data_IF_967597936933
#
_entry.id   IF_967597936933
#
_cell.length_a   1.000
_cell.length_b   1.000
_cell.length_c   1.000
_cell.angle_alpha   90.00
_cell.angle_beta   90.00
_cell.angle_gamma   90.00
#
_symmetry.space_group_name_H-M   'P 1'
#
loop_
_entity.id
_entity.type
_entity.pdbx_description
1 polymer ?
#
# COMPACT_ATOMS: atom_id res chain seq x y z
N UNK A 1 52.27 -29.98 -8.15
CA UNK A 1 50.97 -30.37 -8.75
C UNK A 1 50.00 -29.09 -7.69
N UNK A 2 49.52 -28.46 -9.46
CA UNK A 2 48.72 -27.10 -9.11
C UNK A 2 47.68 -27.56 -9.08
N UNK A 3 46.84 -27.45 -8.26
CA UNK A 3 45.33 -27.34 -8.32
C UNK A 3 44.74 -25.80 -8.72
N UNK A 4 44.38 -26.51 -10.08
CA UNK A 4 43.68 -25.87 -10.71
C UNK A 4 42.43 -25.46 -10.63
N UNK A 5 42.01 -24.51 -9.70
CA UNK A 5 40.41 -24.21 -9.13
C UNK A 5 39.59 -23.39 -10.69
N UNK A 6 38.63 -24.01 -10.90
CA UNK A 6 37.65 -23.38 -12.05
C UNK A 6 36.68 -23.29 -11.13
N UNK A 7 36.68 -21.98 -11.06
CA UNK A 7 36.10 -21.22 -10.67
C UNK A 7 34.36 -20.72 -11.46
N UNK A 8 33.81 -22.17 -11.24
CA UNK A 8 32.46 -21.80 -11.85
C UNK A 8 31.84 -20.54 -11.88
N UNK A 9 32.06 -19.40 -12.60
CA UNK A 9 31.37 -18.48 -12.32
C UNK A 9 30.17 -18.36 -12.97
N UNK A 10 29.26 -19.35 -12.05
CA UNK A 10 27.71 -19.34 -13.03
C UNK A 10 27.32 -17.86 -11.68
N UNK A 11 27.49 -16.72 -12.76
CA UNK A 11 26.49 -15.43 -12.47
C UNK A 11 25.01 -15.93 -12.24
N UNK A 12 24.87 -15.91 -11.33
CA UNK A 12 23.53 -16.11 -10.60
C UNK A 12 22.60 -14.75 -11.52
N UNK A 13 21.77 -15.49 -12.38
CA UNK A 13 20.74 -14.55 -13.28
C UNK A 13 20.03 -13.62 -12.07
N UNK A 14 20.18 -12.37 -12.27
CA UNK A 14 19.15 -11.15 -11.35
C UNK A 14 17.93 -11.85 -11.36
N UNK A 15 16.88 -11.54 -10.59
CA UNK A 15 15.73 -11.74 -10.23
C UNK A 15 15.13 -11.19 -10.95
N UNK A 16 14.12 -11.54 -12.18
CA UNK A 16 13.15 -11.10 -12.71
C UNK A 16 12.10 -10.52 -12.17
N UNK A 17 11.84 -9.69 -12.20
CA UNK A 17 10.43 -9.03 -11.52
C UNK A 17 9.61 -8.23 -12.26
N UNK A 18 8.40 -8.52 -12.36
CA UNK A 18 7.26 -8.43 -13.18
C UNK A 18 6.53 -7.60 -13.12
N UNK A 19 5.74 -6.27 -13.14
CA UNK A 19 4.64 -5.27 -13.19
C UNK A 19 3.99 -5.45 -13.67
N UNK A 20 2.41 -6.11 -13.77
CA UNK A 20 1.48 -5.79 -14.61
C UNK A 20 0.18 -5.11 -13.97
N UNK A 21 -0.43 -4.05 -14.51
CA UNK A 21 -0.81 -3.16 -14.49
C UNK A 21 -2.58 -3.70 -14.97
N UNK A 22 -3.66 -4.15 -14.45
CA UNK A 22 -4.87 -4.45 -14.80
C UNK A 22 -5.94 -3.40 -15.09
N UNK A 23 -7.04 -3.15 -15.36
CA UNK A 23 -7.42 -2.23 -15.76
C UNK A 23 -7.57 -0.62 -15.42
N UNK A 24 -8.33 -0.08 -15.66
CA UNK A 24 -7.52 2.16 -15.94
C UNK A 24 -6.97 1.86 -14.81
N UNK A 25 -7.01 1.67 -13.42
CA UNK A 25 -6.28 2.23 -12.37
C UNK A 25 -4.94 1.63 -12.86
N UNK A 26 -4.56 0.08 -12.54
CA UNK A 26 -3.67 -0.36 -13.03
C UNK A 26 -3.34 0.36 -14.07
N UNK A 27 -3.40 0.56 -15.11
CA UNK A 27 -2.93 0.74 -15.87
C UNK A 27 -2.40 2.70 -16.03
N UNK A 28 -3.00 3.41 -15.05
CA UNK A 28 -2.34 4.56 -14.28
C UNK A 28 -1.40 4.33 -13.73
N UNK A 29 -1.33 3.30 -12.35
CA UNK A 29 -0.27 3.50 -11.43
C UNK A 29 0.78 2.82 -12.62
N UNK A 30 0.71 1.92 -13.67
CA UNK A 30 2.28 1.43 -14.72
C UNK A 30 2.78 2.59 -15.13
N UNK A 31 1.50 3.98 -15.96
CA UNK A 31 2.28 5.08 -16.14
C UNK A 31 3.11 5.69 -15.25
N UNK A 32 2.57 6.29 -14.06
CA UNK A 32 3.52 6.51 -12.76
C UNK A 32 4.41 6.04 -12.71
N UNK A 33 4.93 5.14 -12.36
CA UNK A 33 5.98 3.92 -12.15
C UNK A 33 6.75 4.53 -13.64
N UNK A 34 6.56 4.17 -14.37
CA UNK A 34 7.71 4.45 -15.95
C UNK A 34 7.71 6.00 -15.67
N UNK A 35 6.95 7.13 -15.69
CA UNK A 35 7.50 8.75 -15.53
C UNK A 35 7.96 9.14 -13.87
N UNK A 36 8.43 8.30 -13.17
CA UNK A 36 8.78 7.79 -12.27
C UNK A 36 9.85 7.27 -12.20
N UNK A 37 10.57 6.62 -13.24
CA UNK A 37 11.67 6.28 -13.72
C UNK A 37 11.91 4.75 -12.38
N UNK A 38 10.84 3.99 -12.25
CA UNK A 38 11.36 3.17 -11.28
C UNK A 38 11.85 2.31 -12.19
N UNK A 39 13.49 1.22 -12.04
CA UNK A 39 14.34 0.75 -12.59
C UNK A 39 13.94 -1.09 -11.79
N UNK A 40 14.92 -1.83 -12.61
CA UNK A 40 15.07 -3.14 -12.46
C UNK A 40 13.72 -3.87 -12.29
N UNK A 41 12.40 -3.46 -12.58
CA UNK A 41 11.16 -4.22 -13.15
C UNK A 41 10.80 -3.94 -14.52
N UNK A 42 10.07 -5.21 -15.30
CA UNK A 42 9.42 -5.19 -16.31
C UNK A 42 8.17 -4.69 -16.47
N UNK A 43 7.67 -3.77 -16.72
CA UNK A 43 6.14 -2.94 -16.95
C UNK A 43 5.15 -3.86 -17.82
N UNK A 44 3.58 -4.24 -17.62
CA UNK A 44 3.18 -4.99 -18.85
C UNK A 44 1.58 -3.99 -18.38
N UNK A 45 0.84 -3.61 -19.21
CA UNK A 45 -0.17 -3.31 -19.13
C UNK A 45 -1.00 -4.16 -19.81
N UNK A 46 -2.35 -4.85 -18.90
CA UNK A 46 -3.70 -4.98 -19.26
C UNK A 46 -4.83 -4.37 -19.53
N UNK A 47 -5.67 -4.67 -20.03
CA UNK A 47 -6.91 -3.99 -19.86
C UNK A 47 -7.86 -4.69 -21.22
N UNK A 48 -9.40 -4.02 -20.79
CA UNK A 48 -10.37 -4.52 -22.16
C UNK A 48 -10.64 -3.51 -22.37
N UNK A 49 -10.50 -2.04 -21.98
CA UNK A 49 -10.25 -1.10 -22.86
C UNK A 49 -8.86 -1.14 -23.88
N UNK A 50 -9.50 -0.81 -25.34
CA UNK A 50 -8.43 -0.48 -26.13
C UNK A 50 -8.32 0.36 -26.45
N UNK A 51 -8.31 1.49 -26.22
CA UNK A 51 -8.13 3.16 -26.53
C UNK A 51 -7.04 3.45 -25.17
N UNK A 52 -7.76 3.08 -23.69
CA UNK A 52 -6.94 3.02 -22.32
C UNK A 52 -5.71 2.44 -22.65
N UNK A 53 -5.27 1.21 -23.32
CA UNK A 53 -4.68 0.70 -23.69
C UNK A 53 -3.68 1.26 -24.92
N UNK A 54 -4.03 2.13 -25.89
CA UNK A 54 -2.78 2.45 -26.67
C UNK A 54 -2.53 3.38 -25.90
N UNK A 55 -3.00 4.53 -25.25
CA UNK A 55 -2.56 5.38 -24.39
C UNK A 55 -1.51 5.36 -23.11
N UNK A 56 -1.18 3.91 -23.13
CA UNK A 56 -0.61 3.39 -21.85
C UNK A 56 0.79 3.22 -22.25
N UNK A 57 1.78 3.64 -21.22
CA UNK A 57 4.07 3.74 -21.43
C UNK A 57 4.16 2.13 -21.58
N UNK A 58 3.65 1.41 -21.29
CA UNK A 58 4.25 -0.10 -20.84
C UNK A 58 4.61 -0.59 -22.44
N UNK A 59 6.00 -1.29 -22.46
CA UNK A 59 6.70 -1.89 -23.30
C UNK A 59 5.80 -2.93 -23.97
N UNK A 60 4.88 -4.00 -22.87
CA UNK A 60 3.96 -4.89 -22.98
C UNK A 60 2.56 -4.33 -22.78
N UNK A 61 1.87 -4.58 -23.47
CA UNK A 61 0.44 -4.57 -23.75
C UNK A 61 -0.64 -5.69 -23.94
N UNK A 62 -1.28 -6.12 -23.15
CA UNK A 62 -2.41 -7.32 -23.32
C UNK A 62 -3.50 -6.49 -23.70
N UNK A 63 -4.40 -7.06 -24.60
CA UNK A 63 -5.99 -6.49 -25.19
C UNK A 63 -6.70 -7.63 -24.26
N UNK A 64 -7.18 -7.30 -23.25
CA UNK A 64 -8.22 -8.67 -22.59
C UNK A 64 -9.55 -8.83 -23.09
N UNK A 65 -10.16 -9.58 -23.42
CA UNK A 65 -11.56 -10.49 -24.14
C UNK A 65 -11.51 -9.72 -25.60
N UNK A 66 -10.48 -10.02 -26.39
CA UNK A 66 -10.94 -9.17 -27.74
C UNK A 66 -12.46 -9.17 -28.41
N UNK A 67 -12.86 -10.70 -28.44
CA UNK A 67 -14.10 -10.94 -28.74
C UNK A 67 -15.23 -10.97 -27.89
N UNK A 68 -14.74 -10.91 -26.61
CA UNK A 68 -15.75 -10.86 -25.58
C UNK A 68 -16.46 -9.06 -25.60
N UNK A 69 -15.20 -7.99 -25.06
CA UNK A 69 -15.27 -6.65 -25.04
C UNK A 69 -15.27 -5.82 -26.09
N UNK A 70 -14.45 -6.33 -27.57
CA UNK A 70 -14.63 -5.49 -28.58
C UNK A 70 -13.89 -4.48 -28.18
N UNK A 71 -12.94 -4.15 -27.22
CA UNK A 71 -12.05 -3.19 -27.05
C UNK A 71 -12.80 -2.05 -26.36
N UNK A 72 -14.20 -2.47 -25.97
CA UNK A 72 -14.92 -1.40 -25.11
C UNK A 72 -15.33 -1.21 -23.42
N UNK A 73 -14.07 -1.93 -23.38
CA UNK A 73 -14.20 -2.50 -21.42
C UNK A 73 -15.59 -3.10 -20.90
N UNK A 74 -15.14 -3.35 -19.68
CA UNK A 74 -16.09 -4.53 -19.17
C UNK A 74 -17.38 -3.75 -18.31
N UNK A 75 -17.26 -2.42 -18.65
CA UNK A 75 -18.60 -2.16 -18.37
C UNK A 75 -19.27 -2.12 -16.70
N UNK A 76 -17.94 -1.87 -15.98
CA UNK A 76 -17.94 -2.21 -14.61
C UNK A 76 -18.42 -3.21 -14.12
N UNK A 77 -18.35 -4.70 -14.71
CA UNK A 77 -18.69 -5.60 -14.18
C UNK A 77 -17.89 -7.16 -14.14
N UNK A 78 -17.50 -7.32 -12.88
CA UNK A 78 -16.59 -8.20 -13.00
C UNK A 78 -16.12 -9.47 -13.43
N UNK A 79 -17.49 -9.77 -13.54
CA UNK A 79 -17.43 -11.37 -14.49
C UNK A 79 -16.96 -10.95 -15.77
N UNK A 80 -17.55 -9.80 -16.53
CA UNK A 80 -16.91 -9.55 -18.07
C UNK A 80 -15.15 -9.29 -17.78
N UNK A 81 -15.13 -8.60 -16.91
CA UNK A 81 -13.25 -8.78 -16.27
C UNK A 81 -12.76 -9.71 -16.46
N UNK A 82 -13.52 -10.78 -15.57
CA UNK A 82 -12.99 -12.45 -15.45
C UNK A 82 -12.72 -12.85 -16.77
N UNK A 83 -14.26 -13.11 -17.21
CA UNK A 83 -14.33 -14.08 -18.70
C UNK A 83 -12.97 -13.23 -20.09
N UNK A 84 -13.05 -11.67 -19.76
CA UNK A 84 -11.86 -11.51 -20.89
C UNK A 84 -10.54 -11.74 -20.36
N UNK A 85 -10.41 -12.05 -18.85
CA UNK A 85 -8.73 -12.42 -19.02
C UNK A 85 -8.25 -14.29 -19.00
N UNK A 86 -10.04 -14.99 -18.78
CA UNK A 86 -9.84 -15.93 -18.89
C UNK A 86 -9.73 -16.64 -20.79
N UNK A 87 -10.39 -15.50 -21.63
CA UNK A 87 -10.19 -15.58 -23.37
C UNK A 87 -8.78 -15.36 -23.83
N UNK A 88 -8.03 -14.68 -22.49
CA UNK A 88 -6.64 -14.02 -22.99
C UNK A 88 -5.49 -15.20 -21.97
N UNK A 89 -5.78 -16.22 -21.39
CA UNK A 89 -5.11 -16.64 -20.26
C UNK A 89 -3.68 -17.16 -20.83
N UNK A 90 -3.48 -17.46 -22.16
CA UNK A 90 -2.46 -17.87 -22.99
C UNK A 90 -1.06 -16.64 -23.21
N UNK A 91 -1.89 -15.58 -23.71
CA UNK A 91 -1.11 -14.26 -23.67
C UNK A 91 -0.76 -13.92 -22.18
N UNK A 92 -1.39 -13.92 -21.43
CA UNK A 92 -1.06 -13.85 -19.96
C UNK A 92 0.23 -14.41 -19.37
N UNK A 93 0.00 -15.82 -19.49
CA UNK A 93 0.91 -16.78 -19.08
C UNK A 93 2.38 -16.65 -20.32
N UNK A 94 2.12 -16.28 -21.18
CA UNK A 94 3.70 -15.78 -22.35
C UNK A 94 3.77 -14.76 -21.94
N UNK A 95 3.28 -13.03 -20.86
CA UNK A 95 3.67 -12.45 -20.28
C UNK A 95 4.54 -12.14 -19.16
N UNK A 96 3.95 -13.00 -18.53
CA UNK A 96 4.55 -13.28 -17.24
C UNK A 96 6.26 -14.59 -17.36
N UNK A 97 5.85 -15.60 -18.65
CA UNK A 97 7.43 -15.73 -18.01
C UNK A 97 8.40 -16.08 -18.21
N UNK A 98 9.16 -16.55 -17.14
CA UNK A 98 10.97 -16.20 -16.85
C UNK A 98 10.53 -15.03 -15.62
N UNK A 99 9.33 -14.73 -15.12
CA UNK A 99 9.50 -14.07 -13.46
C UNK A 99 9.31 -14.93 -12.64
N UNK A 100 10.46 -14.72 -11.79
CA UNK A 100 10.80 -14.44 -10.39
C UNK A 100 9.45 -14.36 -9.42
N UNK A 101 9.42 -12.68 -9.71
CA UNK A 101 8.30 -12.19 -9.14
C UNK A 101 7.25 -11.31 -10.00
N UNK A 102 5.50 -11.71 -9.01
CA UNK A 102 5.13 -10.12 -10.18
C UNK A 102 4.51 -9.73 -9.08
N UNK A 103 4.25 -8.33 -9.26
CA UNK A 103 3.00 -7.31 -8.91
C UNK A 103 1.94 -7.36 -9.76
N UNK A 104 1.26 -7.48 -8.94
CA UNK A 104 -0.28 -7.57 -9.72
C UNK A 104 -0.89 -5.94 -9.15
N UNK A 105 -1.28 -4.81 -9.87
CA UNK A 105 -1.70 -4.04 -9.40
C UNK A 105 -3.10 -3.36 -10.27
N UNK A 106 -3.95 -2.95 -9.57
CA UNK A 106 -5.28 -2.80 -9.66
C UNK A 106 -6.29 -2.04 -9.13
N UNK A 107 -6.94 -1.00 -9.49
CA UNK A 107 -8.14 -0.42 -8.69
C UNK A 107 -9.15 -1.62 -8.97
N UNK A 108 -9.95 -1.57 -7.24
CA UNK A 108 -10.53 -2.62 -7.13
C UNK A 108 -11.87 -2.03 -6.94
N UNK A 109 -13.35 -2.65 -7.47
CA UNK A 109 -14.43 -2.00 -7.57
C UNK A 109 -14.81 -1.08 -9.14
N UNK A 110 -14.28 -1.72 -10.12
CA UNK A 110 -14.11 -1.66 -11.34
C UNK A 110 -14.48 -2.99 -12.00
N UNK A 111 -14.90 -3.43 -13.10
CA UNK A 111 -15.11 -4.61 -14.33
C UNK A 111 -13.62 -5.01 -14.45
N UNK A 112 -13.15 -4.55 -14.95
CA UNK A 112 -11.59 -5.13 -15.62
C UNK A 112 -10.55 -5.67 -14.23
N UNK A 113 -10.41 -4.48 -13.45
CA UNK A 113 -9.82 -5.01 -12.77
C UNK A 113 -9.81 -5.92 -11.16
N UNK A 114 -11.29 -5.93 -11.12
CA UNK A 114 -11.62 -6.70 -10.12
C UNK A 114 -11.86 -7.75 -10.45
N UNK A 115 -12.10 -7.90 -11.51
CA UNK A 115 -12.29 -9.41 -12.43
C UNK A 115 -11.89 -10.29 -12.82
N UNK A 116 -10.23 -9.58 -13.87
CA UNK A 116 -8.83 -9.99 -14.50
C UNK A 116 -7.86 -10.48 -13.62
N UNK A 117 -7.88 -9.36 -12.27
CA UNK A 117 -6.43 -9.34 -11.07
C UNK A 117 -6.69 -11.30 -10.41
N UNK A 118 -7.56 -11.19 -9.83
CA UNK A 118 -7.27 -12.90 -9.49
C UNK A 118 -7.25 -14.07 -10.13
N UNK A 119 -7.67 -13.79 -11.65
CA UNK A 119 -7.52 -14.82 -12.64
C UNK A 119 -5.81 -14.37 -13.45
N UNK A 120 -5.47 -13.46 -13.56
CA UNK A 120 -4.04 -13.13 -13.61
C UNK A 120 -3.09 -13.72 -12.10
N UNK A 121 -3.63 -13.45 -10.99
CA UNK A 121 -2.52 -14.04 -10.04
C UNK A 121 -2.57 -15.52 -10.02
N UNK A 122 -3.76 -16.25 -10.13
CA UNK A 122 -4.14 -17.66 -10.49
C UNK A 122 -3.03 -18.27 -11.16
N UNK A 123 -2.56 -17.89 -12.61
CA UNK A 123 -1.86 -18.22 -13.48
C UNK A 123 -0.35 -17.79 -13.05
N UNK A 124 -0.09 -16.94 -12.32
CA UNK A 124 0.97 -16.60 -11.97
C UNK A 124 1.58 -17.78 -10.83
N UNK A 125 0.53 -18.11 -9.65
CA UNK A 125 0.79 -18.99 -9.26
C UNK A 125 0.81 -20.49 -9.80
N UNK A 126 -0.04 -21.06 -10.53
CA UNK A 126 0.25 -22.24 -11.42
C UNK A 126 1.93 -22.24 -11.91
N UNK A 127 2.11 -21.08 -12.37
CA UNK A 127 3.40 -20.80 -12.84
C UNK A 127 4.32 -21.08 -11.41
N UNK A 128 3.92 -20.69 -10.44
CA UNK A 128 5.56 -21.12 -9.80
C UNK A 128 5.75 -19.62 -9.23
N UNK A 129 5.64 -18.33 -10.09
CA UNK A 129 5.80 -16.80 -9.69
C UNK A 129 5.29 -16.28 -8.45
N UNK A 130 6.37 -15.50 -7.51
CA UNK A 130 5.95 -15.31 -6.05
C UNK A 130 4.99 -14.51 -6.62
N UNK A 131 3.85 -14.15 -6.29
CA UNK A 131 2.58 -13.19 -6.72
C UNK A 131 2.19 -12.65 -5.39
N UNK A 132 2.62 -10.65 -5.69
CA UNK A 132 2.07 -9.55 -4.44
C UNK A 132 1.01 -8.94 -5.51
N UNK A 133 0.21 -8.74 -4.99
CA UNK A 133 -0.84 -7.73 -5.19
C UNK A 133 -0.48 -6.50 -4.55
N UNK A 134 -0.76 -5.39 -5.58
CA UNK A 134 -1.02 -4.26 -4.85
C UNK A 134 -2.13 -3.36 -5.37
N UNK A 135 -2.92 -3.26 -4.49
CA UNK A 135 -4.44 -2.70 -5.36
C UNK A 135 -5.43 -1.50 -4.11
N UNK A 136 -5.92 -0.59 -4.95
CA UNK A 136 -6.30 -0.09 -4.35
C UNK A 136 -7.95 -0.08 -4.03
N UNK A 137 -8.43 0.33 -3.01
CA UNK A 137 -9.87 0.41 -2.78
C UNK A 137 -10.70 1.83 -2.55
N UNK A 138 -12.03 1.86 -3.55
CA UNK A 138 -12.51 2.93 -3.73
C UNK A 138 -12.95 3.66 -2.41
N UNK A 139 -12.99 4.71 -2.85
CA UNK A 139 -13.70 5.87 -1.70
C UNK A 139 -15.24 5.14 -1.37
N UNK A 140 -15.04 5.89 0.10
CA UNK A 140 -16.80 5.29 0.60
C UNK A 140 -17.63 6.09 -0.23
N UNK A 141 -17.68 7.62 -1.11
CA UNK A 141 -19.04 7.75 -1.19
C UNK A 141 -18.98 6.90 -3.23
N UNK A 142 -18.04 6.25 -3.40
CA UNK A 142 -18.22 5.26 -4.89
C UNK A 142 -18.94 4.25 -4.15
N UNK A 143 -19.97 4.29 -3.26
CA UNK A 143 -21.05 3.35 -2.82
C UNK A 143 -21.25 2.02 -3.44
N UNK A 144 -21.96 1.08 -4.31
CA UNK A 144 -21.94 -0.10 -4.70
C UNK A 144 -20.69 -0.52 -5.54
N UNK A 145 -19.19 0.38 -6.04
CA UNK A 145 -17.83 -0.19 -6.01
C UNK A 145 -17.45 -0.58 -4.64
N UNK A 146 -17.70 -0.18 -3.51
CA UNK A 146 -17.28 -0.50 -2.78
C UNK A 146 -17.72 -1.98 -2.31
N UNK A 147 -18.71 -2.38 -2.76
CA UNK A 147 -19.43 -3.81 -2.37
C UNK A 147 -18.49 -4.96 -3.63
N UNK A 148 -18.43 -4.11 -4.58
CA UNK A 148 -17.97 -5.19 -5.43
C UNK A 148 -16.30 -5.03 -5.28
N UNK A 149 -16.00 -4.16 -4.80
CA UNK A 149 -14.25 -4.13 -4.50
C UNK A 149 -13.93 -5.01 -3.34
N UNK A 150 -14.92 -5.12 -2.27
CA UNK A 150 -15.13 -6.38 -1.31
C UNK A 150 -14.62 -7.79 -1.81
N UNK A 151 -15.80 -8.00 -2.58
CA UNK A 151 -15.46 -9.37 -3.28
C UNK A 151 -14.57 -9.84 -4.12
N UNK A 152 -14.15 -8.94 -4.94
CA UNK A 152 -12.97 -8.80 -5.57
C UNK A 152 -11.49 -9.48 -4.95
N UNK A 153 -11.35 -8.47 -3.62
CA UNK A 153 -10.54 -8.64 -2.95
C UNK A 153 -10.40 -10.20 -2.20
N UNK A 154 -11.59 -10.63 -1.90
CA UNK A 154 -11.63 -11.89 -1.13
C UNK A 154 -11.36 -12.85 -2.11
N UNK A 155 -11.52 -12.47 -3.18
CA UNK A 155 -11.07 -13.58 -4.64
C UNK A 155 -9.60 -13.33 -4.35
N UNK A 156 -9.05 -12.01 -4.79
CA UNK A 156 -7.56 -12.03 -5.00
C UNK A 156 -6.90 -12.55 -3.91
N UNK A 157 -7.13 -12.68 -2.35
CA UNK A 157 -6.37 -12.60 -1.53
C UNK A 157 -5.99 -14.28 -1.44
N UNK A 158 -7.00 -15.18 -1.82
CA UNK A 158 -6.94 -16.65 -1.77
C UNK A 158 -6.24 -16.98 -3.01
N UNK A 159 -5.37 -16.44 -3.98
CA UNK A 159 -4.53 -16.70 -5.08
C UNK A 159 -3.43 -15.75 -5.22
N UNK A 160 -3.20 -14.76 -4.41
CA UNK A 160 -1.95 -13.95 -4.01
C UNK A 160 -1.32 -14.66 -2.93
N UNK A 161 0.04 -14.71 -2.95
CA UNK A 161 1.38 -14.98 -1.91
C UNK A 161 1.69 -13.50 -0.55
N UNK A 162 0.75 -12.14 -1.06
CA UNK A 162 0.57 -11.51 -0.52
C UNK A 162 -0.25 -10.48 -0.95
N UNK A 163 -1.62 -9.59 -0.18
CA UNK A 163 -1.88 -8.43 -0.49
C UNK A 163 -1.65 -7.49 0.07
N UNK A 164 -1.63 -6.09 -0.56
CA UNK A 164 -1.74 -4.97 0.25
C UNK A 164 -2.99 -4.24 -0.28
N UNK A 165 -3.79 -3.79 0.53
CA UNK A 165 -4.48 -3.18 0.14
C UNK A 165 -4.41 -1.65 0.25
N UNK A 166 -4.79 -0.73 0.04
CA UNK A 166 -4.34 1.05 -0.06
C UNK A 166 -5.72 1.91 -0.01
N UNK A 167 -6.86 1.88 0.59
CA UNK A 167 -7.67 2.12 0.78
C UNK A 167 -7.67 3.89 0.50
N UNK A 168 -8.36 4.19 -0.50
CA UNK A 168 -8.33 5.96 -1.15
C UNK A 168 -8.93 6.62 0.17
N UNK A 169 -9.43 6.52 0.61
CA UNK A 169 -9.85 6.98 1.82
C UNK A 169 -9.04 7.68 3.28
N UNK A 170 -8.23 6.59 3.61
CA UNK A 170 -7.18 6.86 4.32
C UNK A 170 -5.98 7.86 3.75
N UNK A 171 -6.16 7.59 2.42
CA UNK A 171 -5.23 8.66 1.47
C UNK A 171 -5.41 10.38 1.68
N UNK A 172 -6.77 10.35 1.75
CA UNK A 172 -7.56 11.70 1.79
C UNK A 172 -7.42 12.25 3.26
N UNK A 173 -7.78 11.37 4.05
CA UNK A 173 -7.24 11.87 5.41
C UNK A 173 -5.62 12.41 6.30
N UNK A 174 -5.08 12.01 5.35
CA UNK A 174 -3.58 12.60 4.78
C UNK A 174 -2.98 13.81 4.00
N UNK A 175 -4.00 14.30 3.28
CA UNK A 175 -3.59 15.19 2.27
C UNK A 175 -5.10 16.24 2.46
N UNK A 176 -5.76 15.98 3.27
CA UNK A 176 -6.28 17.13 3.30
C UNK A 176 -7.79 17.51 2.73
N UNK A 177 -8.95 18.14 2.99
CA UNK A 177 -10.19 18.35 2.35
C UNK A 177 -9.85 19.01 0.82
N UNK A 178 -8.77 19.92 0.71
CA UNK A 178 -8.86 20.81 -0.59
C UNK A 178 -8.19 20.02 -1.47
N UNK A 179 -7.73 19.18 -1.46
CA UNK A 179 -7.20 18.52 -2.78
C UNK A 179 -8.28 17.91 -3.84
N UNK A 180 -7.57 18.07 -4.98
CA UNK A 180 -8.04 18.00 -6.62
C UNK A 180 -8.46 16.76 -6.47
N UNK A 181 -9.09 16.16 -7.41
CA UNK A 181 -9.82 14.78 -7.54
C UNK A 181 -8.51 14.47 -8.11
N UNK A 182 -7.90 15.04 -9.40
CA UNK A 182 -6.59 14.67 -9.54
C UNK A 182 -5.88 14.24 -8.66
N UNK A 183 -5.96 14.84 -8.02
CA UNK A 183 -4.33 14.53 -7.13
C UNK A 183 -4.33 13.67 -6.09
N UNK A 184 -6.06 13.53 -5.61
CA UNK A 184 -6.04 12.24 -4.56
C UNK A 184 -6.01 11.27 -5.54
N UNK A 185 -6.44 10.65 -6.97
CA UNK A 185 -5.71 9.73 -7.53
C UNK A 185 -4.50 9.52 -8.06
N UNK A 186 -3.70 10.45 -8.25
CA UNK A 186 -2.54 10.50 -7.88
C UNK A 186 -1.54 10.28 -6.95
N UNK A 187 -2.05 10.67 -5.75
CA UNK A 187 -1.44 9.65 -4.30
C UNK A 187 -1.84 8.52 -4.49
N UNK A 188 -2.52 8.11 -4.79
CA UNK A 188 -3.53 6.55 -4.52
C UNK A 188 -1.81 5.68 -5.71
N UNK A 189 -1.79 6.58 -7.14
CA UNK A 189 -1.14 5.59 -7.75
C UNK A 189 0.65 5.99 -7.53
N UNK A 190 0.60 7.47 -6.21
CA UNK A 190 1.98 6.94 -5.74
C UNK A 190 2.46 6.10 -4.90
N UNK A 191 1.61 6.17 -4.22
CA UNK A 191 1.51 4.99 -2.91
C UNK A 191 1.53 3.42 -3.97
N UNK A 192 0.65 3.36 -4.49
CA UNK A 192 0.93 1.85 -5.46
C UNK A 192 2.65 1.79 -6.08
N UNK A 193 3.20 2.78 -6.57
CA UNK A 193 4.61 3.04 -7.00
C UNK A 193 5.57 2.61 -5.61
N UNK A 194 5.33 3.58 -4.51
CA UNK A 194 6.03 3.50 -3.49
C UNK A 194 6.46 1.79 -3.08
N UNK A 195 5.02 1.16 -3.53
CA UNK A 195 4.85 -0.54 -2.40
C UNK A 195 5.74 -0.96 -3.72
N UNK A 196 5.91 -1.27 -4.82
CA UNK A 196 6.62 -1.40 -5.78
C UNK A 196 8.09 -1.32 -5.83
N UNK A 197 8.18 -0.12 -6.10
CA UNK A 197 9.63 0.65 -5.96
C UNK A 197 10.31 0.01 -4.51
N UNK A 198 9.65 0.01 -3.56
CA UNK A 198 9.95 0.23 -1.98
C UNK A 198 10.89 -1.80 -2.00
N UNK A 199 10.05 -2.81 -2.58
CA UNK A 199 10.42 -3.70 -2.94
C UNK A 199 11.23 -4.26 -3.93
N UNK A 200 10.90 -3.62 -5.45
CA UNK A 200 11.86 -4.00 -5.82
C UNK A 200 13.38 -3.42 -5.53
N UNK A 201 13.29 -2.48 -5.40
CA UNK A 201 14.81 -1.73 -5.15
C UNK A 201 15.24 -2.76 -3.81
N UNK A 202 15.19 -3.34 -3.22
CA UNK A 202 15.63 -4.13 -2.06
C UNK A 202 16.54 -5.48 -2.75
N UNK A 203 15.49 -5.80 -3.85
CA UNK A 203 15.91 -6.92 -4.89
C UNK A 203 17.26 -6.87 -5.82
N UNK A 204 16.62 -5.22 -6.31
CA UNK A 204 17.33 -5.42 -7.82
C UNK A 204 18.47 -3.96 -7.85
N UNK A 205 18.73 -3.09 -6.94
CA UNK A 205 19.45 -2.50 -6.36
C UNK A 205 20.87 -2.67 -5.61
N UNK A 206 21.32 -2.53 -5.92
CA UNK A 206 23.04 -3.37 -4.86
C UNK A 206 22.97 -2.02 -3.80
N UNK A 207 22.79 -2.61 -2.48
CA UNK A 207 22.78 -1.56 -1.41
C UNK A 207 24.25 -2.05 -0.46
N UNK A 208 24.45 -1.30 0.74
CA UNK A 208 25.25 -1.64 1.60
C UNK A 208 24.93 -3.14 2.27
N UNK A 209 23.95 -3.35 2.67
CA UNK A 209 22.74 -4.63 2.91
C UNK A 209 21.98 -5.11 2.29
N UNK A 210 22.81 -6.05 1.29
CA UNK A 210 21.42 -6.73 0.36
C UNK A 210 20.87 -8.07 0.86
N UNK A 211 19.85 -8.07 0.99
CA UNK A 211 18.71 -8.91 1.04
C UNK A 211 18.09 -9.39 -0.42
N UNK A 212 18.56 -11.14 -0.25
CA UNK A 212 18.70 -11.91 -1.47
C UNK A 212 17.23 -12.06 -1.86
N UNK A 213 16.68 -12.68 -2.91
CA UNK A 213 15.18 -13.02 -3.11
C UNK A 213 15.06 -13.87 -2.46
N UNK A 214 15.55 -15.15 -1.78
CA UNK A 214 14.89 -15.96 -1.02
C UNK A 214 13.81 -15.14 0.55
N UNK A 215 15.33 -14.30 0.93
CA UNK A 215 14.75 -13.70 2.03
C UNK A 215 13.71 -12.85 1.22
N UNK A 216 13.31 -12.32 0.96
CA UNK A 216 12.41 -11.08 -0.09
C UNK A 216 10.95 -12.48 -0.01
N UNK A 217 11.29 -13.20 -0.60
CA UNK A 217 10.35 -14.13 -0.67
C UNK A 217 9.60 -14.95 0.60
N UNK A 218 10.69 -15.46 1.63
CA UNK A 218 10.19 -15.89 2.64
C UNK A 218 9.46 -15.00 3.36
N UNK A 219 9.50 -13.39 3.49
CA UNK A 219 8.67 -12.84 4.44
C UNK A 219 7.62 -12.18 3.38
N UNK A 220 7.58 -12.51 2.49
CA UNK A 220 6.10 -12.00 1.48
C UNK A 220 5.33 -13.25 1.45
N UNK A 221 5.68 -14.31 1.66
CA UNK A 221 5.40 -15.29 1.45
C UNK A 221 4.52 -15.53 2.62
N UNK A 222 4.54 -14.82 3.49
CA UNK A 222 3.75 -15.16 4.89
C UNK A 222 2.06 -14.74 4.44
N UNK A 223 1.48 -16.26 4.68
CA UNK A 223 -0.18 -15.79 4.12
C UNK A 223 -0.70 -14.59 4.81
N UNK A 224 -1.59 -14.22 4.54
CA UNK A 224 -2.10 -12.99 4.91
C UNK A 224 -2.33 -11.80 4.54
N UNK A 225 -2.83 -10.59 5.79
CA UNK A 225 -2.81 -9.30 4.69
C UNK A 225 -1.43 -8.40 5.07
N UNK A 226 -1.06 -7.84 3.99
CA UNK A 226 0.28 -7.06 4.03
C UNK A 226 -0.43 -5.46 4.07
N UNK A 227 0.78 -4.88 4.95
CA UNK A 227 0.32 -3.07 5.05
C UNK A 227 2.14 -2.94 5.01
N UNK A 228 1.85 -1.43 4.64
CA UNK A 228 3.12 -0.64 3.94
C UNK A 228 2.87 0.41 4.44
N UNK A 229 3.83 1.13 5.54
CA UNK A 229 4.24 2.51 5.10
C UNK A 229 5.45 2.97 4.84
N UNK A 230 5.51 4.24 3.96
CA UNK A 230 6.86 5.01 3.55
C UNK A 230 7.07 6.39 3.44
N UNK A 231 7.91 6.83 4.22
CA UNK A 231 8.24 8.10 4.39
C UNK A 231 9.41 8.65 4.05
N UNK A 232 9.93 10.11 3.92
CA UNK A 232 11.52 10.56 3.29
C UNK A 232 11.30 11.71 4.22
N UNK A 233 12.37 11.81 4.71
CA UNK A 233 12.94 12.58 5.71
C UNK A 233 14.34 13.36 5.17
N UNK A 234 14.44 14.64 5.60
CA UNK A 234 15.72 15.51 5.64
C UNK A 234 16.36 15.71 6.84
N UNK A 235 17.62 16.24 6.83
CA UNK A 235 18.66 17.00 7.77
C UNK A 235 19.20 15.73 8.88
N UNK A 236 19.56 16.31 10.18
CA UNK A 236 19.81 15.64 11.21
C UNK A 236 19.34 14.52 11.46
N UNK A 237 17.90 14.39 12.35
CA UNK A 237 17.13 13.64 12.70
C UNK A 237 16.11 12.33 11.70
N UNK A 238 17.25 12.82 10.77
CA UNK A 238 16.33 11.93 8.87
C UNK A 238 15.97 10.54 9.13
N UNK A 239 16.71 9.99 10.05
CA UNK A 239 16.28 8.48 10.21
C UNK A 239 15.51 7.82 11.23
N UNK A 240 15.30 8.74 12.44
CA UNK A 240 14.36 8.57 13.05
C UNK A 240 12.85 9.15 12.65
N UNK A 241 12.87 10.84 11.71
CA UNK A 241 11.99 11.26 11.67
C UNK A 241 11.31 10.24 10.49
N UNK A 242 11.80 9.76 9.11
CA UNK A 242 11.24 9.24 8.39
C UNK A 242 11.19 7.83 8.91
N UNK A 243 11.46 6.61 9.53
CA UNK A 243 10.97 5.67 10.47
C UNK A 243 9.87 6.15 11.29
N UNK A 244 9.36 6.79 12.52
CA UNK A 244 8.47 7.10 12.67
C UNK A 244 7.32 7.86 12.21
N UNK A 245 7.54 8.53 11.12
CA UNK A 245 6.74 8.95 9.85
C UNK A 245 5.83 7.51 8.97
N UNK A 246 6.97 6.36 8.32
CA UNK A 246 6.80 5.10 8.09
C UNK A 246 5.69 4.47 8.72
N UNK A 247 5.95 4.33 9.99
CA UNK A 247 4.90 3.69 11.01
C UNK A 247 3.78 4.46 11.38
N UNK A 248 3.96 5.73 11.35
CA UNK A 248 2.87 6.52 11.65
C UNK A 248 1.60 6.78 9.97
N UNK A 249 2.01 6.22 9.15
CA UNK A 249 1.55 5.74 7.85
C UNK A 249 -0.05 5.85 7.92
N UNK A 250 -1.15 6.68 7.32
CA UNK A 250 -2.49 6.38 7.69
C UNK A 250 -2.82 4.70 7.06
N UNK A 251 -1.90 4.19 6.08
CA UNK A 251 -1.86 3.20 5.67
C UNK A 251 -1.80 1.87 6.68
N UNK A 252 -0.82 2.29 7.65
CA UNK A 252 -0.46 1.51 8.74
C UNK A 252 -1.90 1.38 10.13
N UNK A 253 -2.40 2.79 9.81
CA UNK A 253 -3.08 2.99 11.82
C UNK A 253 -3.63 2.23 11.68
N UNK A 254 -4.78 1.31 11.21
CA UNK A 254 -5.72 0.50 11.36
C UNK A 254 -5.38 -0.97 12.05
N UNK A 255 -4.29 -1.44 11.95
CA UNK A 255 -3.46 -2.84 12.10
C UNK A 255 -1.93 -2.55 12.68
N UNK A 256 -1.86 -2.76 14.22
CA UNK A 256 -1.07 -2.86 15.08
C UNK A 256 0.09 -3.40 14.35
N UNK A 257 1.27 -3.45 14.11
CA UNK A 257 3.03 -4.09 13.70
C UNK A 257 2.60 -4.80 14.52
N UNK A 258 2.55 -4.94 16.06
CA UNK A 258 2.41 -6.18 17.28
C UNK A 258 2.04 -7.21 16.83
N UNK A 259 1.07 -7.43 15.43
CA UNK A 259 0.59 -8.42 14.93
C UNK A 259 0.94 -9.36 13.74
N UNK A 260 2.15 -8.47 13.30
CA UNK A 260 3.20 -8.53 11.70
C UNK A 260 3.72 -9.87 12.26
N UNK A 261 3.38 -10.59 11.86
CA UNK A 261 4.81 -12.19 11.58
C UNK A 261 5.63 -12.16 10.84
N UNK A 262 6.05 -11.15 9.90
CA UNK A 262 6.83 -11.00 9.23
C UNK A 262 7.24 -9.08 8.81
N UNK A 263 8.59 -8.33 8.83
CA UNK A 263 8.98 -7.24 8.56
C UNK A 263 9.72 -7.02 7.74
N UNK A 264 9.93 -6.39 6.62
CA UNK A 264 10.86 -6.14 5.59
C UNK A 264 10.85 -4.23 5.82
N UNK A 265 12.12 -4.51 5.96
CA UNK A 265 12.55 -2.94 5.93
C UNK A 265 13.47 -2.27 4.95
N UNK A 266 13.02 -1.29 4.05
CA UNK A 266 14.15 -0.61 3.10
C UNK A 266 14.09 0.95 3.31
N UNK A 267 15.93 0.98 3.65
CA UNK A 267 16.33 2.05 3.51
C UNK A 267 16.84 2.51 2.40
N UNK A 268 16.42 3.62 1.79
CA UNK A 268 16.97 3.85 0.40
C UNK A 268 17.61 5.59 0.57
N UNK A 269 18.81 5.62 0.46
CA UNK A 269 19.48 7.10 0.86
C UNK A 269 20.66 7.16 -0.57
N UNK A 270 21.10 8.28 -0.81
CA UNK A 270 21.94 8.85 -1.68
C UNK A 270 23.37 7.86 -1.10
N UNK A 271 24.01 7.22 -2.51
CA UNK A 271 25.39 6.72 -2.49
C UNK A 271 26.51 6.96 -1.81
N UNK A 272 26.34 5.98 -0.22
CA UNK A 272 27.61 6.72 0.51
C UNK A 272 27.24 6.60 1.63
N UNK A 273 25.90 7.47 1.37
CA UNK A 273 25.42 8.78 3.08
C UNK A 273 24.74 8.11 3.74
N UNK A 274 24.53 6.65 3.94
CA UNK A 274 23.94 6.02 5.01
C UNK A 274 24.79 5.91 6.01
N UNK A 275 24.91 6.33 7.37
CA UNK A 275 25.45 6.13 8.80
C UNK A 275 25.03 4.88 9.28
N UNK A 276 26.00 4.38 9.89
CA UNK A 276 26.17 3.12 11.29
C UNK A 276 25.51 3.67 12.12
N UNK A 277 24.96 5.01 12.80
CA UNK A 277 24.01 5.17 13.77
C UNK A 277 22.84 5.53 13.08
N UNK A 278 22.07 5.86 12.21
CA UNK A 278 21.11 6.06 11.59
C UNK A 278 20.47 4.87 11.26
N UNK A 279 21.20 3.36 10.46
CA UNK A 279 20.71 2.29 10.30
C UNK A 279 20.37 1.93 11.48
N UNK A 280 21.19 1.73 12.79
CA UNK A 280 20.39 1.12 14.43
C UNK A 280 19.79 1.77 14.57
N UNK A 281 19.37 2.91 14.38
CA UNK A 281 18.54 3.78 14.81
C UNK A 281 16.89 3.40 14.72
N UNK A 282 17.14 3.28 12.93
CA UNK A 282 15.93 2.97 12.59
C UNK A 282 15.61 1.29 12.96
N UNK A 283 16.89 0.54 13.12
CA UNK A 283 16.43 -1.01 13.30
C UNK A 283 15.73 -0.93 15.04
N UNK A 284 16.38 0.21 15.89
CA UNK A 284 16.03 0.14 17.34
C UNK A 284 13.91 0.54 17.11
N UNK A 285 13.95 1.87 16.39
CA UNK A 285 12.47 2.28 16.20
C UNK A 285 11.59 1.16 16.04
N UNK A 286 11.90 0.36 14.64
CA UNK A 286 11.07 -0.56 14.23
C UNK A 286 10.84 -1.99 15.03
N UNK A 287 12.15 -2.12 16.30
CA UNK A 287 12.11 -3.30 16.66
C UNK A 287 10.57 -2.90 18.33
N UNK A 288 10.90 -1.64 18.48
CA UNK A 288 9.77 -1.01 19.42
C UNK A 288 8.38 -1.36 19.26
N UNK A 289 7.75 -1.42 17.76
CA UNK A 289 6.63 -1.79 17.57
C UNK A 289 6.36 -3.03 16.94
N UNK A 290 7.26 -3.92 16.51
CA UNK A 290 7.43 -5.20 16.05
C UNK A 290 7.00 -6.20 16.85
N UNK A 291 6.05 -7.34 16.58
CA UNK A 291 6.39 -8.22 17.53
C UNK A 291 7.65 -8.93 17.66
N UNK A 292 7.99 -9.64 18.98
CA UNK A 292 9.36 -10.18 19.18
C UNK A 292 10.05 -11.32 18.48
N UNK A 293 9.02 -11.71 18.01
CA UNK A 293 8.96 -13.55 17.15
C UNK A 293 9.08 -12.80 15.66
N UNK A 294 8.67 -11.71 15.12
CA UNK A 294 8.45 -11.71 13.73
C UNK A 294 9.97 -12.34 12.82
N UNK A 295 9.62 -12.38 11.94
CA UNK A 295 11.00 -12.19 11.06
C UNK A 295 10.81 -10.81 9.96
N UNK A 296 12.18 -10.58 10.84
CA UNK A 296 12.69 -9.39 10.41
C UNK A 296 13.79 -9.28 9.59
N UNK A 297 13.83 -8.67 8.05
CA UNK A 297 15.00 -8.26 7.51
C UNK A 297 14.74 -6.87 7.39
N UNK A 298 16.13 -6.74 6.80
CA UNK A 298 16.79 -5.17 6.65
C UNK A 298 17.49 -5.14 5.58
N UNK A 299 16.99 -4.67 4.56
CA UNK A 299 17.54 -3.84 3.15
C UNK A 299 17.76 -2.52 2.97
N UNK A 300 19.14 -2.18 1.93
CA UNK A 300 19.59 -1.04 1.82
C UNK A 300 19.47 -0.94 0.26
N UNK A 301 19.15 0.23 -0.42
CA UNK A 301 18.99 0.87 -1.47
C UNK A 301 20.06 2.10 -1.81
N UNK A 302 20.89 2.30 -2.60
CA UNK A 302 20.85 3.45 -2.70
C UNK A 302 20.48 4.04 -4.45
N UNK A 303 19.77 5.27 -4.18
CA UNK A 303 19.30 5.84 -5.40
C UNK A 303 20.02 7.32 -5.34
N UNK A 304 21.10 6.99 -6.79
CA UNK A 304 21.37 8.29 -6.90
C UNK A 304 21.18 9.79 -7.31
N UNK A 305 19.89 9.43 -7.78
CA UNK A 305 18.64 10.55 -8.02
C UNK A 305 17.93 11.18 -6.12
N UNK A 306 18.35 10.70 -5.07
CA UNK A 306 18.29 11.23 -4.25
C UNK A 306 19.43 12.44 -3.56
N UNK A 307 18.72 13.47 -2.67
CA UNK A 307 19.69 14.40 -2.34
C UNK A 307 20.50 13.88 -1.02
N UNK A 308 21.64 14.16 -0.85
CA UNK A 308 22.81 13.74 0.08
C UNK A 308 21.97 13.92 1.44
N UNK A 309 21.22 14.51 2.12
CA UNK A 309 20.93 14.58 3.57
C UNK A 309 19.36 13.99 2.94
N UNK A 310 18.81 13.52 2.03
CA UNK A 310 17.31 12.40 2.33
C UNK A 310 17.81 11.21 2.87
N UNK A 311 16.54 11.10 3.49
CA UNK A 311 16.25 9.30 3.47
C UNK A 311 14.85 8.85 3.58
N UNK A 312 15.20 7.81 3.11
CA UNK A 312 13.52 7.07 3.03
C UNK A 312 13.82 5.62 3.61
N UNK A 313 12.36 5.45 4.00
CA UNK A 313 12.37 4.56 5.16
C UNK A 313 10.78 3.42 4.31
N UNK A 314 10.78 2.58 3.56
CA UNK A 314 9.66 1.76 3.91
C UNK A 314 9.30 0.39 4.58
N UNK A 315 8.70 0.01 5.31
CA UNK A 315 8.32 -0.73 6.27
C UNK A 315 7.01 -1.21 5.17
N UNK A 316 7.47 -3.01 5.45
CA UNK A 316 6.18 -3.64 5.00
C UNK A 316 5.75 -5.19 5.85
N UNK A 317 5.13 -4.80 6.89
CA UNK A 317 3.96 -6.24 7.44
C UNK A 317 3.53 -6.80 6.63
N UNK A 318 3.87 -8.28 7.05
CA UNK A 318 2.99 -8.97 6.07
C UNK A 318 2.33 -10.16 7.34
N UNK A 319 1.77 -11.18 7.19
CA UNK A 319 0.96 -12.02 7.96
C UNK A 319 0.02 -11.50 9.39
N UNK A 320 -0.37 -10.15 8.87
CA UNK A 320 -1.21 -9.52 9.53
C UNK A 320 -2.89 -10.50 9.59
N UNK A 321 -3.56 -10.44 10.65
CA UNK A 321 -4.73 -10.51 11.26
C UNK A 321 -5.70 -9.82 11.05
N UNK A 322 -7.10 -9.63 10.06
CA UNK A 322 -7.73 -8.87 10.21
C UNK A 322 -8.45 -8.72 11.81
N UNK A 323 -8.33 -7.57 12.00
CA UNK A 323 -8.74 -7.42 13.53
C UNK A 323 -10.56 -7.05 13.58
N UNK A 324 -11.41 -8.15 13.84
CA UNK A 324 -12.82 -7.78 13.64
C UNK A 324 -12.83 -6.53 14.28
N UNK A 325 -13.39 -5.40 13.50
CA UNK A 325 -13.86 -4.03 13.97
C UNK A 325 -14.43 -4.28 15.23
N UNK A 326 -14.38 -4.34 16.58
CA UNK A 326 -15.70 -4.15 17.42
C UNK A 326 -16.34 -3.50 17.36
N UNK A 327 -17.58 -3.97 16.73
CA UNK A 327 -18.62 -3.20 16.98
C UNK A 327 -18.53 -1.99 18.31
N UNK A 328 -19.06 -1.20 18.25
CA UNK A 328 -19.20 -0.36 19.31
C UNK A 328 -20.40 -0.82 20.14
N UNK A 329 -20.46 -1.43 21.45
CA UNK A 329 -21.50 -2.01 22.14
C UNK A 329 -22.25 -1.29 22.20
N UNK A 330 -23.58 -1.70 21.99
CA UNK A 330 -24.67 -0.96 21.64
C UNK A 330 -24.95 -0.73 23.43
N UNK A 331 -24.71 0.49 23.36
CA UNK A 331 -25.64 0.78 24.82
C UNK A 331 -26.84 0.27 24.98
N UNK A 332 -26.91 -0.91 25.82
CA UNK A 332 -28.34 -1.70 26.61
C UNK A 332 -28.88 -0.18 27.21
N UNK A 333 -30.04 0.54 26.20
CA UNK A 333 -30.79 1.77 26.99
C UNK A 333 -31.38 0.72 28.07
N UNK A 334 -31.48 0.82 29.55
CA UNK A 334 -32.11 -0.23 30.72
C UNK A 334 -33.12 0.99 30.53
N UNK A 335 -34.36 0.17 29.85
CA UNK A 335 -35.43 1.06 29.82
C UNK A 335 -36.34 0.82 31.89
N UNK A 336 -35.79 1.88 32.44
CA UNK A 336 -36.29 2.19 33.46
C UNK A 336 -37.92 1.96 33.50
N UNK A 337 -38.09 0.90 33.64
CA UNK A 337 -39.92 0.34 34.12
C UNK A 337 -40.29 1.68 35.36
N UNK A 338 -41.01 2.25 34.75
CA UNK A 338 -41.68 3.35 35.69
C UNK A 338 -42.83 2.52 36.82
N UNK A 339 -42.05 2.70 37.71
CA UNK A 339 -42.49 2.61 39.14
C UNK A 339 -43.75 3.57 39.85
N UNK A 340 -45.15 3.74 39.41
CA UNK A 340 -46.14 4.34 40.65
C UNK A 340 -45.78 4.64 41.61
N UNK A 341 -45.34 5.59 42.19
CA UNK A 341 -45.73 5.40 43.79
C UNK A 341 -44.66 6.96 44.49
N UNK A 342 -45.60 7.99 45.04
CA UNK A 342 -45.83 9.07 44.98
C UNK A 342 -44.43 9.46 46.06
N UNK A 343 -44.23 10.02 46.51
CA UNK A 343 -42.90 11.40 47.26
C UNK A 343 -41.72 11.01 47.30
N UNK A 344 -40.99 11.96 47.59
CA UNK A 344 -40.09 12.56 48.35
C UNK A 344 -38.72 13.05 47.30
N UNK A 345 -38.26 14.35 47.11
CA UNK A 345 -37.22 14.75 46.58
C UNK A 345 -36.16 14.33 47.46
N UNK A 346 -34.83 13.44 46.88
CA UNK A 346 -33.80 13.52 46.86
C UNK A 346 -32.68 13.06 45.42
N UNK A 347 -32.01 14.45 45.14
CA UNK A 347 -30.51 14.41 44.05
C UNK A 347 -29.58 13.41 44.42
N UNK A 348 -29.63 12.75 44.12
CA UNK A 348 -28.32 11.76 44.09
C UNK A 348 -27.07 12.41 43.43
N UNK A 349 -26.09 12.78 44.34
CA UNK A 349 -24.77 12.80 44.00
C UNK A 349 -24.08 12.21 42.51
N UNK A 350 -23.63 12.76 41.59
CA UNK A 350 -22.92 12.10 40.72
C UNK A 350 -21.39 11.95 41.10
N UNK A 351 -20.69 11.16 41.22
CA UNK A 351 -19.01 11.33 41.97
C UNK A 351 -18.09 11.27 40.37
N UNK A 352 -18.12 12.80 40.21
CA UNK A 352 -17.01 12.81 39.16
C UNK A 352 -15.83 12.33 39.52
N UNK A 353 -15.04 11.31 39.01
CA UNK A 353 -13.55 11.28 38.92
C UNK A 353 -12.77 12.03 38.09
N UNK A 354 -11.89 12.73 38.41
CA UNK A 354 -11.53 13.80 37.81
C UNK A 354 -10.15 13.71 36.89
N UNK A 355 -10.06 14.27 35.99
CA UNK A 355 -8.76 14.58 35.54
C UNK A 355 -9.15 15.97 34.73
N UNK A 356 -8.27 16.61 35.39
CA UNK A 356 -8.08 18.18 35.03
C UNK A 356 -7.49 18.80 34.02
N UNK A 357 -8.60 19.48 33.50
CA UNK A 357 -7.62 20.15 31.86
C UNK A 357 -7.77 21.47 32.65
N UNK A 358 -6.32 22.18 32.21
CA UNK A 358 -6.06 23.85 32.90
C UNK A 358 -6.75 24.46 31.79
N UNK A 359 -7.47 25.35 32.38
CA UNK A 359 -7.96 26.17 31.52
C UNK A 359 -7.37 27.78 31.67
N UNK A 360 -6.72 28.24 30.59
CA UNK A 360 -6.08 29.29 30.35
C UNK A 360 -7.31 30.59 30.06
N UNK A 361 -7.41 31.13 30.85
CA UNK A 361 -8.06 32.44 31.33
C UNK A 361 -7.39 33.12 30.05
N UNK A 362 -8.31 33.76 28.96
CA UNK A 362 -7.74 34.85 28.10
C UNK A 362 -9.02 36.01 28.72
N UNK A 363 -8.59 37.14 28.81
CA UNK A 363 -9.63 37.55 29.23
C UNK A 363 -10.28 39.01 28.29
N UNK A 364 -12.02 39.02 28.20
CA UNK A 364 -12.43 39.94 27.48
C UNK A 364 -11.60 41.20 27.06
N UNK A 365 -11.47 42.23 26.54
CA UNK A 365 -11.52 43.57 26.56
C UNK A 365 -11.70 43.94 25.13
N UNK A 366 -12.83 44.55 25.44
CA UNK A 366 -14.28 45.61 24.56
C UNK A 366 -12.56 46.40 23.18
N UNK A 367 -13.50 45.80 22.22
CA UNK A 367 -13.35 47.79 20.98
C UNK A 367 -14.68 47.48 20.15
N UNK A 368 -15.25 48.36 20.63
CA UNK A 368 -16.52 49.10 19.20
C UNK A 368 -15.31 49.85 19.20
N UNK A 369 -15.67 50.28 17.59
CA UNK A 369 -15.74 51.63 16.60
C UNK A 369 -15.93 50.89 15.31
N UNK A 370 -16.72 51.81 14.62
CA UNK A 370 -17.74 51.76 13.11
C UNK A 370 -16.76 52.13 12.59
N UNK A 371 -16.70 52.20 11.04
CA UNK A 371 -16.66 53.15 10.16
C UNK A 371 -15.08 53.28 9.83
N UNK A 372 -14.92 53.01 8.47
CA UNK A 372 -14.78 53.47 6.96
C UNK A 372 -15.41 52.86 5.71
N UNK A 373 -15.77 53.17 5.33
CA UNK A 373 -16.34 52.38 3.68
C UNK A 373 -14.88 53.50 2.28
N UNK A 374 -14.95 52.84 1.41
CA UNK A 374 -14.33 53.27 0.42
C UNK A 374 -13.40 53.06 -0.16
N UNK A 375 -13.10 52.82 -1.18
CA UNK A 375 -11.93 53.03 -2.39
C UNK A 375 -10.41 52.17 -2.45
N UNK A 376 -10.99 50.88 -3.11
CA UNK A 376 -10.11 50.39 -4.68
C UNK A 376 -11.05 49.14 -4.90
#
# INVERSE_FOLDING_TARGET
MQLVYDVVESAASPAVIKVIGIGGGGCNAINNMINSSVHGVEFISANTDAQSLQLNQAPKRIQLGTNLTRGLGAGANPEVGKNAALEDREAIAEALNGANMVFITAGMGGGTGTGAAPVVADIAKEMGILTVAVVTRPFEYEGKRLVVAKDGLERLKNQVDSLIVIPNDKLMSALGEDVTVKEAFRAADDVLRNAVAGISEVVTCPGIINLDFADVKNVMSIMGMAMMGSAQAGGTDRARLATEEAIASPLLDDVSLDGAQGVLVNITTAPGCLRMSEYKEIMSVVSEYAHPDAERKYGTAEDPNMAEDQLRVTIIATGLKEQAKVAPSSLKMVRSQQATGTHGAEVPNVIRSGRSARALNLGAADFADQSVLDDF
#
